data_IF_099137778901
#
_entry.id   IF_099137778901
#
_cell.length_a   1.000
_cell.length_b   1.000
_cell.length_c   1.000
_cell.angle_alpha   90.00
_cell.angle_beta   90.00
_cell.angle_gamma   90.00
#
_symmetry.space_group_name_H-M   'P 1'
#
loop_
_entity.id
_entity.type
_entity.pdbx_description
1 polymer ?
#
# COMPACT_ATOMS: atom_id res chain seq x y z
N UNK A 1 38.85 -45.06 18.15
CA UNK A 1 38.07 -45.06 16.97
C UNK A 1 36.66 -44.30 17.26
N UNK A 2 36.41 -43.41 17.07
CA UNK A 2 34.80 -42.56 17.08
C UNK A 2 34.63 -41.41 16.92
N UNK A 3 34.56 -41.11 15.18
CA UNK A 3 34.42 -39.69 14.88
C UNK A 3 32.74 -40.08 14.28
N UNK A 4 32.33 -39.05 15.04
CA UNK A 4 30.65 -38.67 14.91
C UNK A 4 30.52 -38.04 13.91
N UNK A 5 29.45 -38.44 12.79
CA UNK A 5 29.12 -37.53 11.79
C UNK A 5 28.45 -36.01 12.01
N UNK A 6 29.13 -35.13 11.41
CA UNK A 6 28.49 -34.21 11.14
C UNK A 6 26.74 -33.55 10.97
N UNK A 7 26.23 -33.86 11.69
CA UNK A 7 24.79 -33.28 10.93
C UNK A 7 25.29 -32.05 10.60
N UNK A 8 25.15 -31.19 9.71
CA UNK A 8 24.60 -29.66 8.98
C UNK A 8 23.62 -29.29 9.98
N UNK A 9 24.18 -28.13 10.75
CA UNK A 9 23.59 -27.27 11.42
C UNK A 9 22.93 -26.78 10.45
N UNK A 10 21.35 -26.52 10.73
CA UNK A 10 20.15 -25.57 9.97
C UNK A 10 21.01 -24.85 10.38
N UNK A 11 20.83 -24.00 9.30
CA UNK A 11 21.93 -22.45 9.41
C UNK A 11 20.13 -21.72 10.19
N UNK A 12 19.74 -21.30 10.87
CA UNK A 12 18.74 -20.72 11.32
C UNK A 12 18.71 -19.59 10.65
N UNK A 13 18.04 -19.67 9.87
CA UNK A 13 17.41 -18.54 9.30
C UNK A 13 16.82 -17.10 10.23
N UNK A 14 17.85 -16.20 10.44
CA UNK A 14 17.91 -15.11 11.42
C UNK A 14 16.61 -14.65 10.39
N UNK A 15 14.93 -15.31 11.43
CA UNK A 15 13.31 -14.52 10.94
C UNK A 15 13.78 -12.45 10.83
N UNK A 16 14.69 -12.50 9.72
CA UNK A 16 14.22 -10.76 9.44
C UNK A 16 12.81 -10.65 9.69
N UNK A 17 12.38 -9.50 10.64
CA UNK A 17 11.10 -9.35 10.95
C UNK A 17 10.17 -9.46 9.78
N UNK A 18 9.21 -10.11 10.05
CA UNK A 18 8.30 -9.96 8.82
C UNK A 18 7.41 -8.71 8.96
N UNK A 19 7.43 -8.44 7.67
CA UNK A 19 7.01 -6.99 7.98
C UNK A 19 5.92 -7.47 6.93
N UNK A 20 4.59 -7.12 7.47
CA UNK A 20 3.36 -6.74 6.67
C UNK A 20 2.85 -5.27 5.78
N UNK A 21 3.38 -5.45 4.97
CA UNK A 21 3.48 -4.10 4.32
C UNK A 21 2.45 -3.18 3.75
N UNK A 22 1.46 -3.72 3.50
CA UNK A 22 0.07 -3.04 2.97
C UNK A 22 -0.32 -2.20 3.83
N UNK A 23 -0.69 -2.47 4.80
CA UNK A 23 -1.77 -2.01 6.06
C UNK A 23 -0.82 -1.91 7.44
N UNK A 24 0.49 -1.72 6.87
CA UNK A 24 1.12 -0.68 8.67
C UNK A 24 1.03 0.42 8.43
N UNK A 25 -0.46 0.82 8.48
CA UNK A 25 -0.51 2.73 8.75
C UNK A 25 0.52 3.65 9.35
N UNK A 26 1.09 2.75 10.35
CA UNK A 26 2.50 3.92 10.83
C UNK A 26 3.94 3.98 9.65
N UNK A 27 4.13 2.61 9.40
CA UNK A 27 5.32 2.65 8.37
C UNK A 27 4.78 3.31 7.11
N UNK A 28 3.72 3.52 6.30
CA UNK A 28 3.49 4.06 5.33
C UNK A 28 3.49 5.74 5.71
N UNK A 29 2.55 5.84 6.95
CA UNK A 29 2.63 7.47 7.45
C UNK A 29 4.62 7.89 7.77
N UNK A 30 5.26 7.14 8.00
CA UNK A 30 6.67 7.38 8.26
C UNK A 30 7.30 7.78 6.63
N UNK A 31 6.61 6.71 5.81
CA UNK A 31 7.08 6.81 4.06
C UNK A 31 7.06 8.01 3.45
N UNK A 32 5.69 8.74 4.33
CA UNK A 32 4.62 9.74 3.39
C UNK A 32 6.08 10.78 3.98
N UNK A 33 6.17 10.86 5.46
CA UNK A 33 6.75 11.82 5.67
C UNK A 33 7.91 12.12 4.95
N UNK A 34 8.94 11.27 4.82
CA UNK A 34 10.01 11.19 4.07
C UNK A 34 10.11 11.71 3.16
N UNK A 35 8.74 11.06 2.12
CA UNK A 35 8.48 11.68 0.82
C UNK A 35 8.09 13.87 0.65
N UNK A 36 7.63 13.72 1.83
CA UNK A 36 7.08 14.87 2.50
C UNK A 36 8.28 16.09 3.04
N UNK A 37 9.53 15.39 3.10
CA UNK A 37 10.96 16.36 3.78
C UNK A 37 11.46 16.12 2.49
N UNK A 38 11.44 15.50 1.65
CA UNK A 38 12.27 15.66 0.00
C UNK A 38 11.73 16.45 -0.56
N UNK A 39 10.54 16.91 -0.59
CA UNK A 39 9.88 17.87 -1.46
C UNK A 39 10.16 19.28 -0.89
N UNK A 40 10.00 19.15 0.90
CA UNK A 40 10.49 20.52 1.66
C UNK A 40 11.67 20.64 1.79
N UNK A 41 12.86 19.69 0.99
CA UNK A 41 13.86 19.94 1.33
C UNK A 41 14.21 20.43 -0.33
N UNK A 42 13.64 19.94 -1.39
CA UNK A 42 14.04 20.72 -3.15
C UNK A 42 12.86 22.36 -2.68
N UNK A 43 11.83 22.62 -2.20
CA UNK A 43 11.66 23.81 -1.80
C UNK A 43 12.59 25.00 -0.71
N UNK A 44 13.59 24.24 -0.23
CA UNK A 44 14.60 24.84 1.03
C UNK A 44 13.58 25.57 2.05
N UNK A 45 12.32 24.59 2.02
CA UNK A 45 11.70 24.20 3.94
C UNK A 45 11.69 24.49 4.80
N UNK A 46 12.98 23.18 4.59
CA UNK A 46 13.64 22.25 5.90
C UNK A 46 14.96 23.33 5.91
N UNK A 47 15.47 23.30 6.92
CA UNK A 47 16.53 23.48 7.37
C UNK A 47 17.28 22.58 7.76
N UNK A 48 18.53 22.83 7.69
CA UNK A 48 19.43 21.49 8.33
C UNK A 48 19.55 21.44 9.91
N UNK A 49 19.73 22.73 11.00
CA UNK A 49 19.91 22.90 11.73
C UNK A 49 18.85 23.53 12.86
N UNK A 50 18.14 23.18 13.33
CA UNK A 50 16.81 23.94 14.28
C UNK A 50 16.89 25.72 14.94
N UNK A 51 16.28 26.47 14.41
CA UNK A 51 15.85 27.78 14.32
C UNK A 51 16.28 28.27 15.99
N UNK A 52 15.97 27.24 16.96
CA UNK A 52 15.66 27.85 18.17
C UNK A 52 16.79 27.00 19.02
N UNK A 53 17.90 26.23 18.18
CA UNK A 53 18.62 25.28 18.77
C UNK A 53 19.99 24.99 17.94
N UNK A 54 20.88 26.39 17.31
CA UNK A 54 21.44 26.05 15.86
C UNK A 54 23.00 25.22 16.16
N UNK A 55 22.50 24.59 17.28
CA UNK A 55 23.67 23.79 17.60
C UNK A 55 23.22 22.01 17.04
N UNK A 56 21.79 21.52 17.05
CA UNK A 56 20.94 20.62 16.87
C UNK A 56 20.67 20.69 15.72
N UNK A 57 20.21 19.30 15.14
CA UNK A 57 19.63 19.19 13.72
C UNK A 57 18.42 19.74 13.96
N UNK A 58 17.46 19.92 12.54
CA UNK A 58 16.55 20.11 13.02
C UNK A 58 15.60 18.58 12.83
N UNK A 59 14.08 18.62 13.91
CA UNK A 59 13.87 17.49 13.61
C UNK A 59 13.53 16.81 12.64
N UNK A 60 12.57 17.73 11.84
CA UNK A 60 12.54 17.23 10.44
C UNK A 60 13.34 16.57 9.50
N UNK A 61 14.68 17.10 9.65
CA UNK A 61 15.90 16.86 8.88
C UNK A 61 16.32 15.34 9.19
N UNK A 62 16.16 15.19 11.02
CA UNK A 62 17.17 14.47 11.49
C UNK A 62 16.22 13.22 11.03
N UNK A 63 14.97 13.42 10.52
CA UNK A 63 13.95 12.50 9.98
C UNK A 63 14.84 11.33 9.29
N UNK A 64 14.64 12.49 8.47
CA UNK A 64 14.73 12.17 6.98
C UNK A 64 16.61 11.44 6.47
N UNK A 65 17.68 12.11 7.62
CA UNK A 65 18.87 11.32 7.79
C UNK A 65 18.93 10.11 8.12
N UNK A 66 17.91 10.24 9.18
CA UNK A 66 17.83 8.62 9.67
C UNK A 66 16.92 7.60 8.59
N UNK A 67 16.52 8.12 7.72
CA UNK A 67 15.63 7.48 6.50
C UNK A 67 16.69 7.22 5.64
N UNK A 68 17.76 7.45 5.43
CA UNK A 68 18.99 7.19 4.33
C UNK A 68 19.36 5.72 4.47
N UNK A 69 20.23 5.37 5.38
CA UNK A 69 20.30 3.84 5.98
C UNK A 69 19.46 2.83 5.52
N UNK A 70 18.17 2.76 6.26
CA UNK A 70 16.63 2.26 5.94
C UNK A 70 16.63 2.16 4.36
N UNK A 71 16.75 2.92 3.58
CA UNK A 71 16.85 3.05 1.88
C UNK A 71 18.06 2.39 1.91
N UNK A 72 19.24 2.72 1.81
CA UNK A 72 20.12 2.18 0.99
C UNK A 72 20.07 0.43 1.84
N UNK A 73 19.89 0.28 2.49
CA UNK A 73 19.55 -1.61 2.80
C UNK A 73 18.23 -2.07 1.95
N UNK A 74 17.73 -1.76 1.91
CA UNK A 74 16.31 -1.98 0.89
C UNK A 74 15.94 -1.61 -0.32
N UNK A 75 17.47 -0.77 -1.09
CA UNK A 75 17.29 -0.52 -2.78
C UNK A 75 17.04 -1.66 -3.92
N UNK A 76 17.23 -3.17 -2.96
CA UNK A 76 17.19 -4.34 -4.19
C UNK A 76 16.34 -4.26 -4.48
N UNK A 77 15.43 -4.62 -3.04
CA UNK A 77 14.03 -5.06 -3.36
C UNK A 77 12.87 -3.94 -3.35
N UNK A 78 13.73 -2.46 -3.52
CA UNK A 78 12.93 -1.15 -4.27
C UNK A 78 12.64 -1.22 -5.44
N UNK A 79 13.54 -2.10 -6.22
CA UNK A 79 13.80 -1.96 -7.65
C UNK A 79 12.84 -2.98 -8.73
N UNK A 80 12.35 -3.58 -7.67
CA UNK A 80 10.76 -4.05 -8.49
C UNK A 80 9.30 -3.53 -8.33
N UNK A 81 9.44 -2.40 -8.15
CA UNK A 81 8.40 -1.42 -8.00
C UNK A 81 8.65 0.00 -9.25
N UNK A 82 7.47 0.22 -8.83
CA UNK A 82 7.79 2.31 -9.45
C UNK A 82 7.57 3.00 -8.37
N UNK A 83 8.58 3.79 -7.86
CA UNK A 83 8.86 4.64 -7.14
C UNK A 83 8.20 5.55 -7.43
N UNK A 84 7.77 6.42 -6.27
CA UNK A 84 8.07 7.96 -6.17
C UNK A 84 9.48 9.03 -6.51
N UNK A 85 9.19 9.98 -7.63
CA UNK A 85 10.36 10.36 -8.19
C UNK A 85 11.54 10.92 -7.26
N UNK A 86 10.64 11.45 -5.50
CA UNK A 86 11.69 11.29 -4.68
C UNK A 86 12.66 10.44 -4.13
N UNK A 87 12.04 9.52 -3.79
CA UNK A 87 12.47 8.34 -3.47
C UNK A 87 13.71 7.25 -4.40
N UNK A 88 13.17 7.39 -5.71
CA UNK A 88 13.90 7.08 -6.80
C UNK A 88 14.96 7.87 -6.73
N UNK A 89 15.13 9.52 -6.75
CA UNK A 89 16.26 10.25 -6.83
C UNK A 89 17.10 9.92 -5.56
N UNK A 90 16.91 9.47 -4.29
CA UNK A 90 17.41 9.14 -3.24
C UNK A 90 18.23 7.65 -3.08
N UNK A 91 17.53 7.32 -3.78
CA UNK A 91 17.90 5.73 -4.08
C UNK A 91 18.88 5.34 -4.53
N UNK A 92 19.29 6.25 -6.17
CA UNK A 92 20.19 6.71 -6.64
C UNK A 92 21.73 6.73 -5.88
N UNK A 93 21.00 7.50 -4.90
CA UNK A 93 22.30 8.92 -4.22
C UNK A 93 22.80 7.63 -3.40
N UNK A 94 21.73 7.00 -2.48
CA UNK A 94 22.47 6.16 -1.42
C UNK A 94 22.49 4.83 -1.46
N UNK A 95 23.13 4.33 -3.05
CA UNK A 95 23.72 3.30 -3.28
C UNK A 95 25.34 3.08 -3.28
N UNK A 96 25.93 4.26 -2.37
CA UNK A 96 26.90 4.11 -1.86
C UNK A 96 26.52 3.50 -0.41
N UNK A 97 27.69 3.24 -0.07
CA UNK A 97 27.85 1.79 1.27
C UNK A 97 28.14 2.90 2.42
N UNK A 98 28.94 4.39 2.47
CA UNK A 98 28.49 5.63 3.39
C UNK A 98 27.03 5.58 4.10
N UNK A 99 26.09 5.55 2.98
CA UNK A 99 24.82 5.96 3.35
C UNK A 99 24.14 4.62 3.93
N UNK A 100 25.21 3.57 4.45
CA UNK A 100 24.50 2.90 5.74
C UNK A 100 24.55 3.03 6.33
N UNK A 101 25.58 3.86 7.10
CA UNK A 101 26.30 4.09 8.27
C UNK A 101 25.55 5.79 8.90
N UNK A 102 24.39 5.38 9.52
CA UNK A 102 23.68 6.77 10.12
C UNK A 102 24.49 8.07 10.96
N UNK A 103 25.83 7.30 11.68
CA UNK A 103 26.33 8.46 11.71
C UNK A 103 27.50 9.48 10.86
N UNK A 104 27.51 8.41 9.55
CA UNK A 104 28.19 9.38 8.38
C UNK A 104 26.96 10.32 8.08
N UNK A 105 25.69 9.90 7.57
CA UNK A 105 24.71 10.67 7.65
C UNK A 105 24.42 12.11 8.53
N UNK A 106 25.00 11.87 9.65
CA UNK A 106 24.68 12.88 10.29
C UNK A 106 25.85 14.10 10.67
N UNK A 107 26.58 13.50 10.43
CA UNK A 107 28.06 14.01 10.47
C UNK A 107 28.43 14.96 9.54
N UNK A 108 27.87 14.21 8.11
CA UNK A 108 27.65 14.98 6.67
C UNK A 108 26.81 15.90 6.19
N UNK A 109 25.42 16.00 7.62
CA UNK A 109 24.19 16.41 7.65
C UNK A 109 24.15 17.92 5.95
N UNK A 110 25.09 18.94 6.52
CA UNK A 110 25.25 19.38 5.83
C UNK A 110 25.07 19.67 4.05
N UNK A 111 26.39 19.06 3.84
CA UNK A 111 26.40 18.38 2.43
C UNK A 111 25.50 17.40 2.03
N UNK A 112 25.07 16.89 2.71
CA UNK A 112 24.34 15.52 1.98
C UNK A 112 22.28 16.98 1.78
N UNK A 113 22.32 17.55 2.56
CA UNK A 113 21.37 18.59 2.51
C UNK A 113 21.56 19.03 0.84
N UNK A 114 22.56 19.94 0.65
CA UNK A 114 22.81 20.19 -0.24
C UNK A 114 22.44 19.69 -1.95
N UNK A 115 24.11 18.65 -1.39
CA UNK A 115 23.80 17.36 -2.83
C UNK A 115 22.21 17.28 -3.04
N UNK A 116 21.22 16.72 -1.93
CA UNK A 116 19.78 16.27 -1.99
C UNK A 116 19.11 16.99 -3.05
N UNK A 117 19.35 19.33 -2.71
CA UNK A 117 18.31 19.93 -3.10
C UNK A 117 19.22 19.99 -4.43
N UNK A 118 20.17 20.09 -4.57
CA UNK A 118 21.09 20.59 -5.91
C UNK A 118 19.88 19.42 -6.82
N UNK A 119 20.51 18.08 -6.65
CA UNK A 119 19.88 17.04 -7.30
C UNK A 119 18.56 17.17 -7.41
N UNK A 120 17.25 17.61 -7.05
CA UNK A 120 16.01 17.43 -6.80
C UNK A 120 15.68 18.87 -7.80
N UNK A 121 16.19 20.16 -7.65
CA UNK A 121 16.44 20.86 -8.37
C UNK A 121 16.52 20.66 -9.85
N UNK A 122 17.47 20.24 -10.23
CA UNK A 122 18.52 20.30 -11.76
C UNK A 122 17.75 18.91 -12.28
N UNK A 123 17.26 18.05 -11.31
CA UNK A 123 15.89 17.04 -12.44
C UNK A 123 14.46 17.25 -12.13
N UNK A 124 14.31 18.26 -11.68
CA UNK A 124 12.82 19.06 -11.47
C UNK A 124 11.99 17.91 -10.89
N UNK A 125 12.66 17.25 -10.13
CA UNK A 125 11.45 16.30 -9.35
C UNK A 125 10.20 16.42 -8.79
N UNK A 126 10.06 17.98 -8.79
CA UNK A 126 8.38 18.31 -8.26
C UNK A 126 7.90 18.00 -9.35
N UNK A 127 8.19 17.98 -10.67
CA UNK A 127 7.12 17.86 -11.85
C UNK A 127 7.23 16.71 -12.27
N UNK A 128 8.08 15.74 -12.00
CA UNK A 128 7.49 14.33 -12.13
C UNK A 128 7.18 13.40 -10.90
N UNK A 129 7.22 14.10 -10.18
CA UNK A 129 6.24 13.68 -8.88
C UNK A 129 4.64 13.95 -8.81
N UNK A 130 4.39 15.31 -9.67
CA UNK A 130 3.18 15.62 -10.33
C UNK A 130 2.48 14.32 -11.19
N UNK A 131 2.94 14.07 -12.07
CA UNK A 131 2.67 13.40 -12.70
C UNK A 131 2.45 11.93 -12.16
N UNK A 132 3.15 11.65 -11.42
CA UNK A 132 3.30 10.08 -10.28
C UNK A 132 2.29 9.96 -9.83
N UNK A 133 1.20 11.77 -9.29
CA UNK A 133 0.22 11.24 -8.39
C UNK A 133 -0.85 11.11 -8.81
N UNK A 134 -0.64 11.65 -10.17
CA UNK A 134 -1.91 12.13 -11.12
C UNK A 134 -3.25 11.23 -11.32
N UNK A 135 -2.22 9.71 -11.45
CA UNK A 135 -3.71 8.54 -11.86
C UNK A 135 -4.42 8.54 -9.97
N UNK A 136 -3.53 8.80 -9.23
CA UNK A 136 -3.77 8.49 -7.71
C UNK A 136 -5.00 9.05 -7.04
N UNK A 137 -4.49 10.25 -7.86
CA UNK A 137 -5.73 11.41 -7.67
C UNK A 137 -6.59 11.87 -8.60
N UNK A 138 -7.05 11.24 -9.46
CA UNK A 138 -7.93 10.83 -10.77
C UNK A 138 -8.78 9.77 -9.97
N UNK A 139 -7.92 8.44 -9.54
CA UNK A 139 -8.42 7.70 -8.86
C UNK A 139 -9.35 7.91 -7.83
N UNK A 140 -9.38 8.76 -6.78
CA UNK A 140 -9.62 9.12 -5.94
C UNK A 140 -11.12 9.98 -5.65
N UNK A 141 -10.61 11.05 -6.94
CA UNK A 141 -11.75 11.74 -7.43
C UNK A 141 -13.09 10.69 -8.25
N UNK A 142 -12.41 10.02 -8.70
CA UNK A 142 -13.53 9.02 -9.30
C UNK A 142 -14.43 8.15 -8.41
N UNK A 143 -13.53 7.66 -7.11
CA UNK A 143 -14.13 6.89 -5.97
C UNK A 143 -14.98 7.89 -5.41
N UNK A 144 -14.51 8.91 -4.95
CA UNK A 144 -15.48 10.20 -4.13
C UNK A 144 -17.12 10.22 -4.87
N UNK A 145 -16.71 10.36 -6.16
CA UNK A 145 -17.69 10.67 -7.02
C UNK A 145 -18.61 9.83 -7.18
N UNK A 146 -18.18 8.25 -7.00
CA UNK A 146 -19.23 7.35 -7.58
C UNK A 146 -19.92 6.96 -6.15
N UNK A 147 -18.76 6.93 -4.93
CA UNK A 147 -19.59 7.55 -3.44
C UNK A 147 -20.64 7.94 -3.43
N UNK A 148 -20.56 9.36 -3.81
CA UNK A 148 -21.51 10.63 -3.87
C UNK A 148 -22.80 9.99 -4.66
N UNK A 149 -22.67 9.74 -5.91
CA UNK A 149 -23.71 9.37 -6.51
C UNK A 149 -24.63 8.14 -6.26
N UNK A 150 -23.88 7.22 -5.70
CA UNK A 150 -24.55 6.14 -5.12
C UNK A 150 -25.29 6.67 -3.80
N UNK A 151 -24.96 7.21 -3.00
CA UNK A 151 -25.69 7.48 -1.77
C UNK A 151 -27.27 8.56 -2.00
N UNK A 152 -26.20 9.61 -2.64
CA UNK A 152 -27.26 10.49 -3.31
C UNK A 152 -28.47 10.07 -4.21
N UNK A 153 -28.38 8.71 -4.84
CA UNK A 153 -29.64 8.14 -5.42
C UNK A 153 -30.20 6.79 -4.44
N UNK A 154 -29.60 6.17 -3.73
CA UNK A 154 -30.38 5.31 -2.84
C UNK A 154 -30.33 5.89 -1.30
N UNK A 155 -30.11 7.01 -1.07
CA UNK A 155 -30.49 7.38 0.65
C UNK A 155 -29.38 6.77 1.62
N UNK A 156 -29.13 5.55 1.27
CA UNK A 156 -28.61 4.95 2.40
C UNK A 156 -27.66 3.22 1.59
N UNK A 157 -26.54 3.34 2.63
CA UNK A 157 -25.84 1.91 2.16
C UNK A 157 -24.99 1.81 2.92
N UNK A 158 -24.23 0.59 2.79
CA UNK A 158 -23.31 0.00 3.76
C UNK A 158 -21.91 0.23 2.91
N UNK A 159 -20.69 1.02 3.13
CA UNK A 159 -19.84 0.96 2.81
C UNK A 159 -18.42 0.06 3.70
N UNK A 160 -18.07 -0.61 2.54
CA UNK A 160 -17.01 -1.41 3.04
C UNK A 160 -15.89 -1.44 1.95
N UNK A 161 -14.71 -1.41 2.67
CA UNK A 161 -14.17 -1.36 2.67
C UNK A 161 -12.67 -2.83 3.19
N UNK A 162 -12.54 -4.16 1.96
CA UNK A 162 -11.92 -5.23 2.31
C UNK A 162 -10.46 -4.89 1.92
N UNK A 163 -9.74 -5.73 2.79
CA UNK A 163 -7.95 -5.77 2.01
C UNK A 163 -7.74 -7.51 2.24
N UNK A 164 -7.34 -7.89 1.76
CA UNK A 164 -7.47 -9.50 1.76
C UNK A 164 -6.02 -9.98 1.29
N UNK A 165 -5.08 -10.30 2.45
CA UNK A 165 -3.77 -10.47 2.11
C UNK A 165 -3.64 -11.57 1.15
N UNK A 166 -3.32 -12.49 0.70
CA UNK A 166 -2.85 -13.42 -0.57
C UNK A 166 -1.52 -14.54 0.52
N UNK A 167 -2.19 -14.69 1.55
CA UNK A 167 -0.77 -15.34 2.09
C UNK A 167 -1.76 -16.91 1.95
N UNK A 168 -1.18 -17.47 1.05
CA UNK A 168 -1.55 -18.82 0.77
C UNK A 168 -0.34 -19.87 1.47
N UNK A 169 -1.39 -21.39 2.16
CA UNK A 169 -0.17 -22.03 2.31
C UNK A 169 -0.33 -22.94 1.12
N UNK A 170 0.68 -23.37 0.86
CA UNK A 170 0.68 -24.00 -0.75
C UNK A 170 1.40 -25.64 -0.45
N UNK A 171 0.66 -26.48 -0.74
CA UNK A 171 1.75 -27.90 -1.05
C UNK A 171 2.52 -27.64 -2.06
N UNK A 172 4.08 -27.53 -1.91
CA UNK A 172 4.99 -27.81 -3.06
C UNK A 172 5.11 -27.65 -4.51
N UNK A 173 4.39 -26.33 -4.71
CA UNK A 173 4.94 -26.44 -5.85
C UNK A 173 5.26 -25.03 -6.30
N UNK A 174 6.40 -24.94 -6.91
CA UNK A 174 7.37 -23.64 -7.04
C UNK A 174 6.82 -23.03 -8.48
N UNK A 175 6.01 -21.85 -8.17
CA UNK A 175 4.75 -21.52 -9.33
C UNK A 175 5.79 -19.87 -9.81
N UNK A 176 6.21 -19.91 -11.02
CA UNK A 176 6.69 -18.87 -11.64
C UNK A 176 5.33 -17.76 -11.17
N UNK A 177 6.05 -16.60 -10.71
CA UNK A 177 5.39 -15.12 -10.44
C UNK A 177 4.40 -14.72 -11.35
N UNK A 178 4.76 -14.48 -12.94
CA UNK A 178 3.54 -15.18 -13.76
C UNK A 178 2.61 -15.75 -12.87
N UNK A 179 2.61 -17.07 -12.87
CA UNK A 179 2.22 -17.97 -12.94
C UNK A 179 0.71 -17.69 -11.73
N UNK A 180 1.61 -17.23 -10.80
CA UNK A 180 0.80 -16.95 -9.52
C UNK A 180 0.06 -15.55 -9.10
N UNK A 181 0.54 -14.58 -10.29
CA UNK A 181 -0.46 -13.07 -10.65
C UNK A 181 -1.58 -13.51 -11.71
N UNK A 182 -1.68 -14.52 -12.11
CA UNK A 182 -2.33 -15.12 -12.97
C UNK A 182 -3.89 -15.87 -12.34
N UNK A 183 -2.89 -16.72 -10.96
CA UNK A 183 -4.40 -17.77 -10.35
C UNK A 183 -4.82 -16.38 -9.89
N UNK A 184 -4.38 -15.15 -8.83
CA UNK A 184 -4.55 -14.49 -8.06
C UNK A 184 -5.84 -13.82 -8.91
N UNK A 185 -5.71 -13.14 -10.07
CA UNK A 185 -6.47 -12.75 -10.94
C UNK A 185 -7.56 -13.53 -11.05
N UNK A 186 -7.78 -14.84 -11.46
CA UNK A 186 -8.95 -15.69 -11.13
C UNK A 186 -9.53 -16.02 -10.33
N UNK A 187 -9.26 -15.89 -8.77
CA UNK A 187 -9.53 -15.84 -7.61
C UNK A 187 -10.13 -14.76 -7.00
N UNK A 188 -9.59 -13.64 -7.59
CA UNK A 188 -10.10 -12.44 -7.08
C UNK A 188 -11.99 -12.13 -8.25
N UNK A 189 -11.66 -12.53 -9.31
CA UNK A 189 -12.34 -12.44 -9.99
C UNK A 189 -13.93 -13.82 -9.63
N UNK A 190 -13.49 -15.01 -9.07
CA UNK A 190 -14.43 -15.76 -8.36
C UNK A 190 -14.99 -15.55 -7.47
N UNK A 191 -14.22 -14.32 -6.67
CA UNK A 191 -14.65 -14.43 -5.20
C UNK A 191 -15.80 -13.13 -6.07
N UNK A 192 -15.36 -12.19 -6.75
CA UNK A 192 -16.64 -11.02 -7.38
C UNK A 192 -17.60 -11.74 -7.33
N UNK A 193 -17.60 -13.07 -8.45
CA UNK A 193 -18.72 -13.47 -9.32
C UNK A 193 -19.45 -14.44 -8.14
N UNK A 194 -19.19 -14.46 -7.44
CA UNK A 194 -19.64 -15.35 -5.83
C UNK A 194 -20.26 -14.46 -5.07
N UNK A 195 -19.67 -13.22 -5.14
CA UNK A 195 -20.55 -12.12 -3.94
C UNK A 195 -22.08 -11.50 -5.25
N UNK A 196 -22.02 -11.13 -6.20
CA UNK A 196 -22.99 -10.81 -7.38
C UNK A 196 -24.35 -11.69 -7.40
N UNK A 197 -23.82 -12.86 -7.46
CA UNK A 197 -24.45 -14.29 -7.36
C UNK A 197 -25.28 -14.71 -5.96
N UNK A 198 -24.76 -14.11 -4.71
CA UNK A 198 -25.23 -14.51 -3.28
C UNK A 198 -26.46 -14.05 -3.15
N UNK A 199 -27.41 -14.55 -2.32
CA UNK A 199 -28.89 -14.09 -2.27
C UNK A 199 -28.80 -13.09 -1.15
N UNK A 200 -27.83 -13.25 -0.97
CA UNK A 200 -27.48 -11.59 0.73
C UNK A 200 -27.33 -10.76 0.12
N UNK A 201 -26.76 -10.82 -1.29
CA UNK A 201 -27.00 -9.31 -1.57
C UNK A 201 -27.32 -9.39 -3.50
N UNK A 202 -28.22 -9.64 -3.18
CA UNK A 202 -29.55 -9.99 -4.01
C UNK A 202 -30.03 -8.56 -4.53
N UNK A 203 -29.83 -7.89 -5.55
CA UNK A 203 -30.49 -6.45 -5.78
C UNK A 203 -30.30 -5.09 -5.03
N UNK A 204 -28.89 -5.55 -3.90
CA UNK A 204 -28.57 -4.45 -3.74
C UNK A 204 -26.70 -4.19 -3.70
N UNK A 205 -26.28 -4.73 -4.36
CA UNK A 205 -24.70 -4.92 -4.48
C UNK A 205 -24.86 -4.08 -5.54
N UNK A 206 -24.04 -2.80 -5.40
CA UNK A 206 -23.41 -1.68 -6.25
C UNK A 206 -22.35 -2.53 -7.24
N UNK A 207 -21.94 -2.12 -8.47
CA UNK A 207 -20.45 -2.07 -8.90
C UNK A 207 -19.66 -1.93 -7.61
N UNK A 208 -18.46 -3.14 -8.05
CA UNK A 208 -17.28 -3.11 -7.04
C UNK A 208 -16.53 -2.55 -7.47
N UNK A 209 -15.72 -1.76 -7.09
CA UNK A 209 -14.62 -1.12 -7.19
C UNK A 209 -13.54 -1.83 -6.51
N UNK A 210 -12.40 -2.74 -7.74
CA UNK A 210 -11.55 -3.73 -6.79
C UNK A 210 -9.73 -3.24 -7.71
N UNK A 211 -9.17 -3.93 -6.94
CA UNK A 211 -7.60 -3.58 -7.39
C UNK A 211 -6.69 -4.86 -7.30
N UNK A 212 -5.48 -5.66 -7.39
CA UNK A 212 -4.62 -6.26 -6.68
C UNK A 212 -3.16 -5.16 -6.22
N UNK A 213 -2.69 -5.48 -5.51
CA UNK A 213 -1.55 -4.23 -4.45
C UNK A 213 -0.32 -5.26 -4.45
N UNK A 214 0.61 -4.80 -4.34
CA UNK A 214 1.60 -5.30 -3.72
C UNK A 214 2.63 -4.93 -2.79
N UNK A 215 2.77 -5.23 -1.43
CA UNK A 215 3.54 -4.47 -0.75
C UNK A 215 5.12 -4.71 -1.15
N UNK A 216 5.99 -3.80 -0.23
CA UNK A 216 7.42 -4.00 -0.03
C UNK A 216 8.05 -5.75 0.36
N UNK A 217 7.07 -6.05 1.23
CA UNK A 217 7.15 -7.49 1.49
C UNK A 217 7.31 -8.78 0.76
N UNK A 218 6.34 -8.13 -0.90
CA UNK A 218 6.48 -9.10 -1.72
C UNK A 218 4.78 -10.21 -1.48
N UNK A 219 4.48 -9.82 -0.18
CA UNK A 219 2.39 -10.18 -0.21
C UNK A 219 2.01 -9.18 -0.99
N UNK A 220 1.13 -9.81 -1.78
CA UNK A 220 -0.14 -9.49 -2.71
C UNK A 220 -1.47 -9.80 -1.74
N UNK A 221 -2.38 -7.99 -2.25
CA UNK A 221 -3.70 -8.16 -1.26
C UNK A 221 -4.91 -8.04 -2.83
N UNK A 222 -5.54 -8.41 -2.15
CA UNK A 222 -7.06 -8.18 -2.83
C UNK A 222 -7.65 -7.18 -2.11
N UNK A 223 -7.64 -5.44 -2.95
CA UNK A 223 -8.43 -5.04 -2.07
C UNK A 223 -9.54 -4.54 -2.57
N UNK A 224 -10.44 -4.41 -2.00
CA UNK A 224 -11.93 -3.86 -2.61
C UNK A 224 -12.56 -2.48 -2.10
N UNK A 225 -13.91 -2.06 -2.93
CA UNK A 225 -14.54 -0.74 -2.32
C UNK A 225 -16.13 -1.43 -2.38
N UNK A 226 -17.02 -1.76 -1.61
CA UNK A 226 -18.14 -2.51 -2.25
C UNK A 226 -18.92 -1.51 -1.29
N UNK A 227 -20.55 -0.75 -2.33
CA UNK A 227 -21.52 -0.62 -1.41
C UNK A 227 -22.30 -1.39 -1.39
N UNK A 228 -23.28 -1.65 -0.37
CA UNK A 228 -24.66 -2.47 -0.58
C UNK A 228 -25.86 -1.26 0.32
N UNK A 229 -26.59 -1.37 -0.87
CA UNK A 229 -28.04 -0.64 -0.52
C UNK A 229 -28.49 -1.01 0.48
N UNK A 230 -29.22 -0.14 1.05
CA UNK A 230 -30.52 -0.58 2.36
C UNK A 230 -30.31 -0.05 3.41
N UNK A 231 -30.70 -0.64 4.24
CA UNK A 231 -30.43 -0.73 5.65
C UNK A 231 -28.97 -1.08 6.47
N UNK A 232 -28.73 -0.31 7.52
CA UNK A 232 -27.50 -0.92 8.18
C UNK A 232 -27.49 -2.34 8.66
N UNK A 233 -27.13 -3.00 8.35
CA UNK A 233 -26.51 -4.70 8.24
C UNK A 233 -25.07 -4.93 8.32
N UNK A 234 -24.44 -5.88 8.95
CA UNK A 234 -23.31 -6.35 8.90
C UNK A 234 -22.91 -7.43 7.82
N UNK A 235 -22.69 -6.27 6.39
CA UNK A 235 -22.27 -7.70 5.54
C UNK A 235 -20.71 -7.75 5.12
N UNK A 236 -19.75 -7.36 6.26
CA UNK A 236 -18.41 -7.76 6.16
C UNK A 236 -17.72 -8.96 6.48
N UNK A 237 -18.44 -9.42 7.43
CA UNK A 237 -18.43 -11.28 7.59
C UNK A 237 -18.87 -12.05 6.18
N UNK A 238 -19.48 -11.47 6.06
CA UNK A 238 -20.13 -12.37 4.68
C UNK A 238 -19.47 -12.21 3.27
N UNK A 239 -18.63 -11.07 3.25
CA UNK A 239 -18.14 -10.92 2.41
C UNK A 239 -16.66 -11.28 1.86
N UNK A 240 -15.49 -11.12 3.52
CA UNK A 240 -14.82 -12.34 4.12
C UNK A 240 -14.95 -13.49 3.90
N UNK A 241 -15.82 -14.46 3.86
CA UNK A 241 -16.31 -15.55 4.30
C UNK A 241 -16.47 -16.04 2.71
N UNK A 242 -17.30 -15.48 1.70
CA UNK A 242 -16.73 -15.59 0.16
C UNK A 242 -15.48 -15.40 -0.07
N UNK A 243 -14.18 -14.81 0.42
CA UNK A 243 -13.17 -15.11 -0.33
C UNK A 243 -12.71 -16.24 0.12
N UNK A 244 -13.36 -16.47 1.44
CA UNK A 244 -12.28 -17.75 2.08
C UNK A 244 -12.76 -19.53 1.15
N UNK A 245 -14.16 -19.32 0.46
CA UNK A 245 -14.84 -19.67 -0.10
C UNK A 245 -14.47 -19.95 -1.87
N UNK A 246 -13.75 -18.94 -2.20
CA UNK A 246 -13.33 -18.64 -3.23
C UNK A 246 -11.62 -19.43 -2.95
N UNK A 247 -10.81 -18.99 -2.33
CA UNK A 247 -9.78 -19.77 -2.12
C UNK A 247 -9.76 -20.99 -2.28
N UNK A 248 -10.73 -21.97 -0.99
CA UNK A 248 -10.71 -23.39 -1.33
C UNK A 248 -11.72 -23.65 -2.68
N UNK A 249 -11.48 -23.24 -3.42
CA UNK A 249 -12.23 -23.73 -4.44
C UNK A 249 -11.48 -23.99 -5.68
N UNK A 250 -10.49 -23.25 -5.15
CA UNK A 250 -8.96 -23.25 -5.92
C UNK A 250 -7.91 -23.83 -5.54
N UNK A 251 -8.06 -24.64 -4.35
CA UNK A 251 -7.16 -25.39 -3.45
C UNK A 251 -6.44 -24.64 -2.44
N UNK A 252 -6.86 -23.28 -2.19
CA UNK A 252 -5.77 -22.97 -0.98
C UNK A 252 -6.53 -22.27 0.24
N UNK A 253 -5.83 -22.67 1.24
CA UNK A 253 -6.30 -22.01 2.75
C UNK A 253 -5.67 -20.70 2.62
N UNK A 254 -6.38 -19.59 3.32
CA UNK A 254 -6.01 -18.56 3.62
C UNK A 254 -6.55 -18.51 5.19
N UNK A 255 -5.31 -18.49 6.24
CA UNK A 255 -6.03 -18.63 7.89
C UNK A 255 -6.05 -17.07 8.60
N UNK A 256 -5.31 -15.92 7.20
CA UNK A 256 -5.22 -14.82 7.69
C UNK A 256 -6.69 -14.29 8.13
N UNK A 257 -6.94 -13.69 9.44
CA UNK A 257 -7.74 -12.65 10.05
C UNK A 257 -7.75 -11.64 9.36
N UNK A 258 -8.61 -10.98 8.88
CA UNK A 258 -8.94 -10.34 7.77
C UNK A 258 -10.44 -9.41 8.95
N UNK A 259 -9.92 -7.77 8.79
CA UNK A 259 -10.54 -6.77 9.80
C UNK A 259 -11.33 -5.79 8.47
N UNK A 260 -12.02 -5.93 7.72
CA UNK A 260 -12.54 -5.04 6.84
C UNK A 260 -13.47 -3.77 7.73
N UNK A 261 -13.12 -2.62 7.12
CA UNK A 261 -13.63 -1.57 7.28
C UNK A 261 -14.99 -1.47 6.79
N UNK A 262 -16.11 -1.50 7.79
CA UNK A 262 -17.64 -1.38 7.63
C UNK A 262 -17.65 -0.06 8.32
N UNK A 263 -18.99 0.18 7.46
CA UNK A 263 -19.51 1.96 7.61
C UNK A 263 -20.68 2.06 7.20
N UNK A 264 -21.90 2.41 7.58
CA UNK A 264 -23.23 2.75 7.03
C UNK A 264 -23.28 3.96 7.26
N UNK A 265 -23.68 4.32 5.51
CA UNK A 265 -23.82 5.74 5.56
C UNK A 265 -24.96 6.31 5.13
N UNK A 266 -25.64 7.38 5.90
CA UNK A 266 -26.96 7.62 5.28
C UNK A 266 -26.46 8.95 4.77
N UNK A 267 -27.87 9.40 3.47
CA UNK A 267 -27.43 10.99 3.43
C UNK A 267 -27.88 11.49 4.29
N UNK A 268 -28.24 11.94 5.03
CA UNK A 268 -28.52 13.16 5.81
C UNK A 268 -27.22 13.15 6.83
N UNK A 269 -26.53 12.34 7.31
CA UNK A 269 -25.39 11.87 8.74
C UNK A 269 -24.51 13.09 7.60
N UNK A 270 -24.16 13.88 7.78
CA UNK A 270 -22.52 14.61 7.55
C UNK A 270 -21.40 13.63 8.09
N UNK A 271 -21.30 13.64 9.55
CA UNK A 271 -19.99 12.71 9.69
C UNK A 271 -19.75 11.70 9.00
N UNK A 272 -20.20 10.85 8.96
CA UNK A 272 -20.45 9.00 8.02
C UNK A 272 -19.72 9.41 6.78
N UNK A 273 -20.50 10.55 6.12
CA UNK A 273 -20.27 10.62 4.33
C UNK A 273 -18.53 11.29 4.69
N UNK A 274 -17.96 12.15 5.71
CA UNK A 274 -16.73 12.96 5.43
C UNK A 274 -16.15 11.26 5.89
N UNK A 275 -16.57 11.34 7.01
CA UNK A 275 -15.71 10.28 7.57
C UNK A 275 -15.25 8.83 6.32
N UNK A 276 -16.16 8.69 5.26
CA UNK A 276 -15.76 7.55 3.91
C UNK A 276 -15.12 8.27 3.29
N UNK A 277 -15.67 9.56 2.72
CA UNK A 277 -14.70 10.08 1.96
C UNK A 277 -13.45 9.96 2.21
N UNK A 278 -12.71 10.44 3.56
CA UNK A 278 -11.11 10.73 4.25
C UNK A 278 -11.01 9.19 3.83
N UNK A 279 -11.38 8.10 4.17
CA UNK A 279 -11.01 6.65 3.95
C UNK A 279 -10.40 6.28 2.68
N UNK A 280 -11.46 6.71 1.58
CA UNK A 280 -10.95 6.69 0.16
C UNK A 280 -9.51 7.47 -0.34
N UNK A 281 -9.34 8.23 0.19
CA UNK A 281 -7.83 9.24 0.38
C UNK A 281 -6.82 8.25 1.16
N UNK A 282 -7.08 7.54 2.42
CA UNK A 282 -6.57 6.61 2.80
C UNK A 282 -5.76 5.63 2.43
N UNK A 283 -6.78 5.12 1.80
CA UNK A 283 -6.44 3.80 0.95
C UNK A 283 -5.65 3.72 -0.04
N UNK A 284 -5.30 5.06 -0.78
CA UNK A 284 -4.71 5.48 -1.76
C UNK A 284 -3.67 5.94 -1.55
N UNK A 285 -3.33 6.59 -0.35
CA UNK A 285 -1.63 7.31 0.43
C UNK A 285 -0.64 6.34 0.59
N UNK A 286 -0.85 5.03 0.61
CA UNK A 286 0.24 4.03 0.06
C UNK A 286 0.97 4.25 -1.68
N UNK A 287 0.27 4.52 -2.24
CA UNK A 287 0.10 4.20 -3.85
C UNK A 287 1.10 5.29 -4.66
N UNK A 288 0.88 6.47 -3.49
CA UNK A 288 1.90 7.92 -3.76
C UNK A 288 3.03 7.94 -3.31
N UNK A 289 3.70 6.69 -2.88
CA UNK A 289 4.91 6.47 -2.45
C UNK A 289 5.74 5.32 -3.50
N UNK A 290 4.77 4.49 -3.40
CA UNK A 290 5.18 3.28 -4.32
C UNK A 290 4.05 2.43 -5.18
N UNK A 291 4.47 1.89 -5.92
CA UNK A 291 3.39 0.88 -6.74
C UNK A 291 3.88 -0.46 -7.28
N UNK A 292 3.33 -1.25 -7.51
CA UNK A 292 3.92 -2.33 -8.53
C UNK A 292 2.55 -3.10 -9.53
N UNK A 293 3.10 -2.70 -10.42
CA UNK A 293 2.44 -3.04 -11.82
C UNK A 293 3.38 -4.26 -12.83
N UNK A 294 3.01 -5.45 -13.10
CA UNK A 294 3.30 -6.59 -14.16
C UNK A 294 1.99 -6.32 -15.06
N UNK A 295 2.32 -7.33 -16.65
CA UNK A 295 1.52 -7.79 -17.09
C UNK A 295 -0.31 -8.66 -16.63
N UNK A 296 0.19 -8.59 -15.33
CA UNK A 296 -1.11 -9.00 -14.92
C UNK A 296 -1.41 -8.74 -14.25
N UNK A 297 -0.77 -8.07 -13.19
CA UNK A 297 -1.39 -7.34 -11.93
C UNK A 297 -0.97 -5.60 -12.46
N UNK A 298 -1.86 -4.82 -11.93
CA UNK A 298 -2.17 -3.37 -11.47
C UNK A 298 -3.10 -2.77 -10.20
N UNK A 299 -2.04 -2.18 -9.63
CA UNK A 299 -2.82 -1.29 -9.00
C UNK A 299 -4.09 -0.12 -9.02
N UNK A 300 -4.11 -0.07 -10.57
CA UNK A 300 -5.30 0.64 -10.90
C UNK A 300 -6.56 0.01 -10.70
N UNK A 301 -7.40 0.82 -10.33
CA UNK A 301 -8.94 0.37 -9.62
C UNK A 301 -9.77 -0.93 -11.02
N UNK A 302 -10.48 -1.39 -10.30
CA UNK A 302 -10.93 -2.16 -11.87
C UNK A 302 -12.42 -2.00 -11.50
N UNK A 303 -13.82 -1.96 -12.22
CA UNK A 303 -14.89 -2.25 -11.91
C UNK A 303 -15.69 -3.56 -12.20
N UNK A 304 -15.79 -4.06 -11.24
CA UNK A 304 -16.90 -5.46 -11.95
C UNK A 304 -18.79 -5.40 -11.32
N UNK A 305 -18.97 -5.58 -12.10
CA UNK A 305 -21.19 -4.95 -12.12
C UNK A 305 -21.60 -6.00 -10.88
N UNK A 306 -22.33 -4.70 -10.51
CA UNK A 306 -23.17 -5.36 -9.11
C UNK A 306 -24.32 -5.69 -9.95
N UNK A 307 -25.43 -5.88 -9.17
CA UNK A 307 -26.88 -6.84 -9.47
C UNK A 307 -27.78 -5.74 -9.15
N UNK A 308 -27.38 -4.72 -9.59
CA UNK A 308 -28.48 -3.28 -9.45
C UNK A 308 -28.45 -2.81 -10.60
#
# INVERSE_FOLDING_TARGET
>A
MTHYAAIPQAQAIQQAPVLPFMLDTQANFNFAKNVKSASRIEKGQILVRDKRAPKCLDHEYLAFLGFLPWLHHHRITLAAFQLNPYWNEICDSVGFSHYSNLNYCLVNADAIHDQFKCKFLKRRIALEYSTFIEPISESIKTQKAVFKRCLDKHKQMNCIFVDLPCIFVHPAQVLSISDYELKLIKMARKWLERLHQSTELASKLYDVDWRIVKSLNGIYSVQALIYVIGNELKYSDFIVGEWKGACLANGYTNEVQHQPLDVHCYFAYNDMRSFWRKQIELFNEPLKIYRYESKSISYRWKTYTGNI
#
